data_IF_954001875750
#
_entry.id   IF_954001875750
#
_cell.length_a   1.000
_cell.length_b   1.000
_cell.length_c   1.000
_cell.angle_alpha   90.00
_cell.angle_beta   90.00
_cell.angle_gamma   90.00
#
_symmetry.space_group_name_H-M   'P 1'
#
loop_
_entity.id
_entity.type
_entity.pdbx_description
1 polymer ?
#
# COMPACT_ATOMS: atom_id res chain seq x y z
N UNK A 1 3.32 7.96 -12.24
CA UNK A 1 2.90 7.78 -10.78
C UNK A 1 2.99 8.89 -10.24
N UNK A 2 2.50 9.70 -9.51
CA UNK A 2 2.69 10.85 -8.61
C UNK A 2 2.65 10.35 -7.16
N UNK A 3 2.44 9.45 -6.87
CA UNK A 3 2.27 8.38 -5.42
C UNK A 3 2.95 7.55 -5.18
N UNK A 4 4.22 7.27 -5.70
CA UNK A 4 5.12 6.30 -5.59
C UNK A 4 6.37 6.61 -5.86
N UNK A 5 7.51 6.39 -4.37
CA UNK A 5 8.45 6.62 -4.42
C UNK A 5 9.53 5.23 -4.56
N UNK A 6 9.97 5.25 -5.56
CA UNK A 6 10.68 3.82 -5.48
C UNK A 6 12.30 4.49 -5.81
N UNK A 7 13.08 4.76 -3.97
CA UNK A 7 14.52 4.97 -4.24
C UNK A 7 15.49 4.12 -4.77
N UNK A 8 15.23 2.63 -4.66
CA UNK A 8 15.94 1.46 -5.69
C UNK A 8 14.86 0.32 -5.76
N UNK A 9 15.23 -0.49 -6.95
CA UNK A 9 14.32 -1.12 -7.79
C UNK A 9 15.34 -2.52 -7.59
N UNK A 10 14.49 -3.51 -7.00
CA UNK A 10 15.01 -5.10 -7.28
C UNK A 10 14.71 -5.62 -6.35
N UNK A 11 14.26 -6.75 -6.16
CA UNK A 11 14.11 -7.61 -4.26
C UNK A 11 14.44 -8.69 -4.32
N UNK A 12 14.70 -9.09 -3.14
CA UNK A 12 14.80 -11.34 -2.97
C UNK A 12 13.48 -11.49 -2.83
N UNK A 13 12.75 -12.34 -3.05
CA UNK A 13 11.43 -13.12 -2.53
C UNK A 13 12.19 -13.44 -1.40
N UNK A 14 10.83 -13.45 -0.12
CA UNK A 14 10.82 -13.60 0.87
C UNK A 14 9.87 -14.35 1.36
N UNK A 15 8.80 -15.01 1.19
CA UNK A 15 7.75 -15.67 1.20
C UNK A 15 6.33 -16.04 0.01
N UNK A 16 5.66 -17.03 0.19
CA UNK A 16 5.34 -17.25 -1.11
C UNK A 16 4.34 -16.45 -1.07
N UNK A 17 4.06 -15.20 -0.58
CA UNK A 17 3.57 -13.78 -1.29
C UNK A 17 4.17 -13.53 -2.67
N UNK A 18 5.49 -13.79 -2.79
CA UNK A 18 6.43 -14.00 -3.39
C UNK A 18 6.55 -14.19 -5.04
N UNK A 19 5.86 -15.73 -4.87
CA UNK A 19 5.83 -15.99 -5.68
C UNK A 19 5.45 -15.62 -7.27
N UNK A 20 4.13 -14.91 -7.41
CA UNK A 20 3.51 -13.87 -8.24
C UNK A 20 3.56 -12.75 -8.37
N UNK A 21 4.85 -12.26 -7.96
CA UNK A 21 4.76 -11.04 -7.95
C UNK A 21 4.83 -10.29 -8.68
N UNK A 22 3.94 -8.92 -9.00
CA UNK A 22 3.84 -8.71 -9.73
C UNK A 22 5.01 -7.53 -10.90
N UNK A 23 5.93 -7.51 -9.58
CA UNK A 23 7.59 -6.27 -10.14
C UNK A 23 8.39 -7.74 -10.81
N UNK A 24 8.42 -8.93 -10.59
CA UNK A 24 9.12 -9.92 -11.00
C UNK A 24 8.34 -9.86 -12.29
N UNK A 25 7.17 -10.16 -12.46
CA UNK A 25 6.23 -10.80 -13.74
C UNK A 25 6.63 -9.63 -14.74
N UNK A 26 6.35 -8.25 -14.04
CA UNK A 26 6.96 -6.94 -15.50
C UNK A 26 8.24 -6.33 -15.77
N UNK A 27 9.49 -6.92 -15.22
CA UNK A 27 10.46 -7.00 -15.10
C UNK A 27 10.91 -8.22 -16.14
N UNK A 28 10.59 -8.98 -16.29
CA UNK A 28 10.37 -10.38 -17.12
C UNK A 28 10.12 -9.97 -18.33
N UNK A 29 9.13 -8.57 -18.63
CA UNK A 29 8.53 -8.21 -19.72
C UNK A 29 9.12 -7.21 -20.54
N UNK A 30 10.65 -6.71 -19.91
CA UNK A 30 11.07 -5.69 -20.22
C UNK A 30 12.88 -6.11 -20.39
N UNK A 31 13.10 -6.96 -20.30
CA UNK A 31 14.66 -7.99 -19.70
C UNK A 31 15.17 -7.56 -18.08
N UNK A 32 14.22 -6.82 -17.53
CA UNK A 32 15.17 -6.16 -16.14
C UNK A 32 15.53 -7.36 -15.41
N UNK A 33 16.54 -7.60 -14.66
CA UNK A 33 17.16 -8.43 -13.74
C UNK A 33 16.59 -8.37 -12.93
N UNK A 34 15.38 -8.78 -11.74
CA UNK A 34 14.72 -8.16 -10.46
C UNK A 34 15.91 -8.19 -9.84
N UNK A 35 16.68 -9.17 -9.85
CA UNK A 35 17.68 -9.71 -8.61
C UNK A 35 18.78 -8.70 -8.44
N UNK A 36 18.85 -7.71 -9.18
CA UNK A 36 19.71 -6.60 -9.77
C UNK A 36 19.08 -5.51 -8.52
N UNK A 37 19.84 -4.86 -6.93
CA UNK A 37 18.97 -4.22 -6.38
C UNK A 37 19.78 -2.74 -6.90
N UNK A 38 19.56 -1.87 -7.37
CA UNK A 38 19.75 -0.27 -8.04
C UNK A 38 19.26 0.65 -7.31
N UNK A 39 19.96 2.04 -6.97
CA UNK A 39 19.53 2.94 -7.13
C UNK A 39 18.92 2.99 -7.59
N UNK A 40 17.58 3.91 -8.32
CA UNK A 40 16.66 4.50 -9.43
C UNK A 40 16.97 6.05 -9.39
N UNK A 41 16.90 6.89 -10.85
CA UNK A 41 16.69 8.13 -10.91
C UNK A 41 16.31 8.86 -9.67
N UNK A 42 15.24 8.04 -9.57
CA UNK A 42 14.13 8.61 -8.23
C UNK A 42 14.41 8.70 -6.95
N UNK A 43 15.60 8.45 -6.82
CA UNK A 43 16.27 8.48 -5.15
C UNK A 43 15.89 9.59 -4.57
N UNK A 44 15.67 10.74 -4.61
CA UNK A 44 15.46 12.03 -4.36
C UNK A 44 14.12 12.61 -5.08
N UNK A 45 12.96 11.75 -5.10
CA UNK A 45 12.08 12.50 -5.77
C UNK A 45 11.25 13.06 -5.01
N UNK A 46 11.03 12.75 -3.51
CA UNK A 46 10.44 13.87 -2.72
C UNK A 46 10.99 14.94 -2.39
N UNK A 47 12.40 15.68 -2.20
CA UNK A 47 13.03 16.67 -3.15
C UNK A 47 13.48 17.07 -4.43
N UNK A 48 12.36 17.24 -4.94
CA UNK A 48 12.54 16.94 -6.20
C UNK A 48 11.21 18.87 -6.44
N UNK A 49 11.83 19.62 -7.17
CA UNK A 49 11.48 21.08 -7.12
C UNK A 49 10.77 21.21 -8.66
N UNK A 50 9.80 21.73 -8.49
CA UNK A 50 9.08 22.42 -10.15
C UNK A 50 9.69 23.71 -10.33
N UNK A 51 9.89 24.74 -11.66
CA UNK A 51 10.41 25.74 -12.00
C UNK A 51 10.12 26.81 -11.33
N UNK A 52 8.83 26.51 -10.45
CA UNK A 52 8.46 28.45 -9.33
C UNK A 52 9.54 27.42 -7.63
N UNK A 53 10.06 27.01 -7.72
CA UNK A 53 10.80 26.30 -6.14
C UNK A 53 10.02 25.65 -5.55
N UNK A 54 8.90 25.24 -5.92
CA UNK A 54 7.99 24.41 -4.67
C UNK A 54 8.10 22.70 -4.93
N UNK A 55 7.91 22.12 -3.87
CA UNK A 55 7.69 20.94 -4.65
C UNK A 55 6.66 20.02 -5.45
N UNK A 56 7.57 19.22 -6.02
CA UNK A 56 7.03 18.17 -6.92
C UNK A 56 5.87 17.66 -5.81
N UNK A 57 5.97 16.96 -4.89
CA UNK A 57 5.04 16.26 -3.95
C UNK A 57 4.39 17.38 -3.06
N UNK A 58 3.56 17.58 -2.94
CA UNK A 58 2.80 18.73 -1.94
C UNK A 58 2.96 18.24 -0.87
N UNK A 59 2.92 18.73 0.32
CA UNK A 59 2.14 18.89 1.29
C UNK A 59 0.83 18.22 1.58
N UNK A 60 0.90 16.87 2.66
CA UNK A 60 -0.05 16.44 2.75
C UNK A 60 -0.57 15.18 1.83
N UNK A 61 0.29 14.91 0.60
CA UNK A 61 0.22 13.68 -0.45
C UNK A 61 0.46 12.57 0.23
N UNK A 62 0.36 11.69 0.18
CA UNK A 62 0.52 10.24 0.66
C UNK A 62 1.18 9.70 -0.32
N UNK A 63 2.99 9.15 -0.49
CA UNK A 63 3.84 8.56 -1.17
C UNK A 63 4.28 7.23 -0.49
N UNK A 64 3.76 6.42 -1.41
CA UNK A 64 4.01 4.82 -1.42
C UNK A 64 5.58 3.99 -1.85
N UNK A 65 6.06 3.91 -0.83
CA UNK A 65 7.54 3.65 -0.86
C UNK A 65 8.22 2.57 -1.16
N UNK A 66 9.18 2.33 -1.79
CA UNK A 66 9.41 0.87 -2.35
C UNK A 66 8.49 -0.17 -2.77
N UNK A 67 7.74 0.17 -3.88
CA UNK A 67 6.47 -0.84 -4.69
C UNK A 67 7.08 -1.82 -5.29
N UNK A 68 8.74 -1.21 -5.75
CA UNK A 68 8.96 -2.44 -6.76
C UNK A 68 10.40 -3.04 -6.24
N UNK A 69 10.50 -3.10 -4.48
CA UNK A 69 11.30 -3.60 -3.87
C UNK A 69 10.87 -3.74 -2.31
N UNK A 70 11.36 -3.95 -1.51
CA UNK A 70 11.29 -4.18 -0.06
C UNK A 70 11.86 -2.28 0.84
N UNK A 71 11.65 -2.25 1.61
CA UNK A 71 11.78 -0.99 2.30
C UNK A 71 13.19 -1.51 3.21
N UNK A 72 12.58 -2.40 3.79
CA UNK A 72 14.02 -3.01 4.84
C UNK A 72 14.85 -4.36 3.94
N UNK A 73 14.80 -4.38 2.92
CA UNK A 73 15.97 -5.18 2.36
C UNK A 73 17.24 -5.28 2.82
N UNK A 74 18.27 -6.18 2.65
CA UNK A 74 19.68 -6.20 3.42
C UNK A 74 20.24 -5.06 2.21
N UNK A 75 20.25 -5.45 0.85
CA UNK A 75 21.14 -4.85 0.16
C UNK A 75 20.57 -3.54 -0.12
N UNK A 76 19.70 -2.95 0.16
CA UNK A 76 19.31 -1.37 0.83
C UNK A 76 19.96 -0.77 2.35
N UNK A 77 20.47 -1.38 2.64
CA UNK A 77 20.88 -1.20 4.12
C UNK A 77 21.95 0.41 3.55
N UNK A 78 22.87 0.01 3.10
CA UNK A 78 24.07 1.26 2.76
C UNK A 78 23.12 2.72 2.22
N UNK A 79 21.55 2.46 1.79
CA UNK A 79 21.23 3.61 1.22
C UNK A 79 19.89 3.95 2.11
N UNK A 80 19.59 3.43 3.17
CA UNK A 80 18.69 3.40 3.80
C UNK A 80 18.21 4.77 4.74
N UNK A 81 19.18 5.15 5.77
CA UNK A 81 19.56 6.37 6.11
C UNK A 81 19.19 7.43 5.36
N UNK A 82 20.01 7.63 4.05
CA UNK A 82 19.63 8.72 3.46
C UNK A 82 18.09 8.92 2.97
N UNK A 83 17.45 7.95 2.98
CA UNK A 83 15.87 7.92 2.85
C UNK A 83 15.28 8.04 4.37
N UNK A 84 15.21 7.92 5.12
CA UNK A 84 15.21 8.51 6.82
C UNK A 84 15.18 10.24 6.61
N UNK A 85 16.75 10.15 5.79
CA UNK A 85 16.70 11.70 6.28
C UNK A 85 15.60 12.43 4.80
N UNK A 86 15.83 11.98 3.71
CA UNK A 86 14.09 12.73 3.28
C UNK A 86 13.30 12.75 4.15
N UNK A 87 12.54 11.35 4.85
CA UNK A 87 11.46 11.41 5.38
C UNK A 87 11.52 12.42 6.42
N UNK A 88 12.54 12.60 7.32
CA UNK A 88 13.07 13.50 8.36
C UNK A 88 12.26 15.22 7.80
N UNK A 89 13.07 14.97 6.64
CA UNK A 89 13.01 16.46 6.23
C UNK A 89 11.85 17.02 5.73
N UNK A 90 10.88 16.03 5.02
CA UNK A 90 9.91 15.87 4.22
C UNK A 90 8.78 15.35 5.29
N UNK A 91 8.49 16.56 6.60
CA UNK A 91 7.36 15.90 7.53
C UNK A 91 6.46 16.60 7.29
N UNK A 92 5.73 17.41 6.08
CA UNK A 92 4.53 18.04 5.23
C UNK A 92 4.11 16.61 4.64
N UNK A 93 5.04 15.73 4.39
CA UNK A 93 4.46 14.70 3.16
C UNK A 93 3.92 13.14 4.21
N UNK A 94 2.93 12.40 3.92
CA UNK A 94 2.77 11.49 4.54
C UNK A 94 3.80 9.79 3.88
N UNK A 95 4.57 9.30 4.43
CA UNK A 95 4.80 8.03 3.77
C UNK A 95 4.49 7.01 4.40
N UNK A 96 3.83 5.98 3.31
CA UNK A 96 3.48 4.98 3.53
C UNK A 96 4.70 3.34 3.23
N UNK A 97 5.25 2.89 4.56
CA UNK A 97 6.19 2.04 4.16
C UNK A 97 5.38 0.93 4.51
N UNK A 98 5.79 -0.20 3.55
CA UNK A 98 5.30 -1.54 3.25
C UNK A 98 6.45 -2.59 3.61
N UNK A 99 6.52 -3.47 4.31
CA UNK A 99 7.56 -4.54 4.49
C UNK A 99 6.95 -5.69 4.89
N UNK A 100 8.02 -6.73 3.99
CA UNK A 100 7.39 -7.99 4.44
C UNK A 100 8.28 -9.03 5.45
N UNK A 101 9.77 -7.75 5.93
CA UNK A 101 10.56 -8.33 6.37
C UNK A 101 10.32 -7.46 8.10
N UNK A 102 8.89 -7.64 9.17
CA UNK A 102 9.18 -7.49 9.56
C UNK A 102 10.02 -7.17 10.76
N UNK A 103 10.83 -8.12 11.27
CA UNK A 103 11.80 -9.01 11.94
C UNK A 103 12.98 -7.93 12.09
N UNK A 104 13.01 -7.07 10.90
CA UNK A 104 14.19 -6.07 10.93
C UNK A 104 14.01 -4.43 10.82
N UNK A 105 12.89 -4.42 11.00
CA UNK A 105 12.35 -3.20 11.20
C UNK A 105 12.90 -2.43 12.48
N UNK A 106 12.51 -2.80 13.72
CA UNK A 106 13.39 -2.32 15.22
C UNK A 106 15.25 -1.94 14.84
N UNK A 107 15.82 -3.25 14.34
CA UNK A 107 17.29 -2.71 13.94
C UNK A 107 17.82 -1.38 13.24
N UNK A 108 16.66 -1.21 11.82
CA UNK A 108 16.93 -0.36 10.72
C UNK A 108 15.97 0.84 11.01
N UNK A 109 15.37 1.01 12.27
CA UNK A 109 14.71 2.38 12.70
C UNK A 109 15.73 3.48 12.37
N UNK A 110 15.70 5.02 12.23
CA UNK A 110 16.86 5.81 12.60
C UNK A 110 16.84 6.10 14.12
N UNK A 111 17.85 6.26 14.50
CA UNK A 111 18.16 6.99 15.98
C UNK A 111 17.35 7.74 16.63
N UNK A 112 17.01 8.42 16.11
CA UNK A 112 16.12 8.94 16.28
C UNK A 112 14.42 9.08 16.43
N UNK A 113 14.28 8.07 16.10
CA UNK A 113 12.67 7.01 15.73
C UNK A 113 12.01 7.33 17.08
N UNK A 114 12.19 7.39 18.06
CA UNK A 114 11.32 7.59 19.70
C UNK A 114 10.61 6.33 19.26
N UNK A 115 8.60 7.49 19.70
CA UNK A 115 7.85 6.82 19.52
C UNK A 115 6.77 6.69 18.39
N UNK A 116 7.91 7.09 17.19
CA UNK A 116 7.54 7.02 15.60
C UNK A 116 7.44 8.55 15.12
N UNK A 117 7.64 8.74 13.88
CA UNK A 117 7.62 10.08 12.90
C UNK A 117 5.89 10.19 12.85
N UNK A 118 5.50 11.55 12.75
CA UNK A 118 3.58 11.58 12.58
C UNK A 118 3.14 11.55 11.17
N UNK A 119 4.41 11.69 10.17
CA UNK A 119 4.02 11.41 8.62
C UNK A 119 4.17 10.37 8.08
N UNK A 120 4.70 9.15 8.90
CA UNK A 120 4.78 7.73 8.65
C UNK A 120 3.84 6.97 9.03
N UNK A 121 3.41 5.87 8.55
CA UNK A 121 2.64 4.21 8.61
C UNK A 121 3.24 3.45 8.01
N UNK A 122 3.67 2.49 9.43
CA UNK A 122 4.48 1.56 8.67
C UNK A 122 3.39 0.31 8.85
N UNK A 123 3.72 -0.70 7.92
CA UNK A 123 2.73 -1.72 7.30
C UNK A 123 3.31 -2.90 6.93
N UNK A 124 3.18 -4.05 7.46
CA UNK A 124 3.46 -5.24 7.25
C UNK A 124 2.71 -6.55 6.27
N UNK A 125 2.97 -6.61 5.13
CA UNK A 125 2.50 -8.07 4.26
C UNK A 125 2.17 -9.15 4.84
N UNK A 126 1.02 -9.49 5.05
CA UNK A 126 0.28 -10.40 5.44
C UNK A 126 -0.26 -11.41 4.75
N UNK A 127 -0.14 -12.66 3.70
CA UNK A 127 -0.61 -13.08 2.59
C UNK A 127 -1.66 -14.54 3.34
N UNK A 128 -1.44 -14.60 4.11
CA UNK A 128 -2.39 -15.51 4.96
C UNK A 128 -1.83 -15.99 6.68
N UNK A 129 -2.43 -16.67 7.51
CA UNK A 129 -2.39 -16.63 8.60
C UNK A 129 -0.95 -16.67 9.39
N UNK A 130 0.02 -17.95 8.74
CA UNK A 130 0.85 -18.13 9.21
C UNK A 130 1.69 -16.01 9.25
N UNK A 131 1.34 -15.73 7.94
CA UNK A 131 1.96 -14.56 7.89
C UNK A 131 1.73 -13.38 8.73
N UNK A 132 0.59 -13.50 9.02
CA UNK A 132 0.10 -12.53 9.80
C UNK A 132 0.42 -12.81 11.43
N UNK A 133 0.48 -14.13 11.69
CA UNK A 133 0.90 -14.32 13.39
C UNK A 133 2.75 -14.18 13.76
N UNK A 134 3.16 -14.25 12.03
CA UNK A 134 5.06 -14.19 12.36
C UNK A 134 4.68 -12.09 12.57
N UNK A 135 4.30 -11.60 11.52
CA UNK A 135 4.47 -10.11 11.92
C UNK A 135 3.95 -9.18 12.00
N UNK A 136 2.34 -9.52 12.58
CA UNK A 136 1.45 -8.79 12.91
C UNK A 136 1.81 -8.38 14.79
N UNK A 137 2.72 -9.15 15.26
CA UNK A 137 2.64 -9.53 16.71
C UNK A 137 4.21 -8.69 16.62
N UNK A 138 5.40 -8.32 16.09
CA UNK A 138 6.67 -7.63 15.53
C UNK A 138 6.39 -6.45 15.89
N UNK A 139 5.01 -5.89 14.73
CA UNK A 139 5.00 -4.34 14.06
C UNK A 139 3.99 -4.15 15.10
N UNK A 140 3.06 -4.52 16.15
CA UNK A 140 2.65 -4.03 16.99
C UNK A 140 3.34 -3.47 18.13
N UNK A 141 4.85 -4.18 18.37
CA UNK A 141 5.93 -4.02 19.21
C UNK A 141 6.73 -3.20 19.21
N UNK A 142 6.68 -2.92 17.69
CA UNK A 142 7.28 -1.43 17.31
C UNK A 142 6.56 -0.28 17.70
N UNK A 143 7.31 0.85 18.47
CA UNK A 143 6.82 2.06 18.84
C UNK A 143 7.05 2.88 17.16
N UNK A 144 5.20 3.16 17.14
CA UNK A 144 5.27 4.09 15.56
C UNK A 144 3.79 4.50 15.93
N UNK A 145 3.70 6.12 15.83
CA UNK A 145 2.31 6.64 15.33
C UNK A 145 1.17 6.17 14.45
N UNK A 146 1.76 5.27 13.51
CA UNK A 146 0.55 4.94 12.85
C UNK A 146 0.79 3.60 12.36
N UNK A 147 0.56 2.65 11.88
CA UNK A 147 0.43 1.42 11.91
C UNK A 147 -0.45 0.68 10.73
N UNK A 148 -0.83 -0.10 9.67
CA UNK A 148 -1.27 -0.62 9.07
C UNK A 148 -1.09 -2.34 8.62
N UNK A 149 -1.86 -2.89 7.83
CA UNK A 149 -1.74 -4.22 7.62
C UNK A 149 -2.45 -4.51 6.43
N UNK A 150 -1.48 -4.60 5.22
CA UNK A 150 -1.44 -5.19 3.76
C UNK A 150 -1.69 -6.36 3.57
N UNK A 151 -3.01 -7.04 3.50
CA UNK A 151 -3.48 -8.47 2.47
C UNK A 151 -2.87 -8.77 1.28
N UNK A 152 -2.20 -8.42 0.69
CA UNK A 152 -1.93 -8.03 -0.74
C UNK A 152 -0.49 -8.27 -1.13
N UNK A 153 -0.63 -9.79 -1.56
CA UNK A 153 -1.29 -10.80 -2.01
C UNK A 153 -2.26 -11.38 -1.29
N UNK A 154 -4.01 -12.04 -0.71
CA UNK A 154 -4.39 -12.31 -0.15
C UNK A 154 -4.49 -14.26 -0.73
N UNK A 155 -3.93 -14.66 -0.43
CA UNK A 155 -4.00 -15.78 -0.53
C UNK A 155 -4.17 -17.21 0.44
N UNK A 156 -4.68 -16.81 1.02
CA UNK A 156 -5.30 -17.62 2.78
C UNK A 156 -5.71 -16.92 3.64
N UNK A 157 -6.69 -17.37 4.18
CA UNK A 157 -7.98 -16.62 5.20
C UNK A 157 -6.46 -16.00 6.04
N UNK A 158 -7.33 -15.21 6.99
CA UNK A 158 -6.52 -14.69 7.93
C UNK A 158 -7.49 -14.06 8.95
N UNK A 159 -7.54 -14.80 10.24
CA UNK A 159 -8.08 -14.12 11.35
C UNK A 159 -6.91 -12.72 11.87
N UNK A 160 -7.52 -11.67 11.97
CA UNK A 160 -6.95 -10.90 12.62
C UNK A 160 -7.26 -10.29 13.93
N UNK A 161 -8.84 -10.22 13.89
CA UNK A 161 -9.54 -10.31 14.89
C UNK A 161 -8.54 -10.24 16.72
N UNK A 162 -7.39 -10.89 17.21
CA UNK A 162 -6.63 -10.89 18.13
C UNK A 162 -5.63 -9.82 18.30
N UNK A 163 -5.82 -9.46 16.88
CA UNK A 163 -4.85 -7.68 17.13
C UNK A 163 -5.42 -7.01 17.21
N UNK A 164 -6.33 -6.82 17.05
CA UNK A 164 -7.67 -5.48 16.66
C UNK A 164 -7.67 -4.72 18.09
N UNK A 165 -7.76 -6.08 19.28
CA UNK A 165 -7.90 -5.09 20.59
C UNK A 165 -6.97 -4.04 20.70
N UNK A 166 -5.86 -4.05 20.31
CA UNK A 166 -4.52 -2.95 21.00
C UNK A 166 -5.06 -1.94 20.15
N UNK A 167 -6.21 -1.47 19.58
CA UNK A 167 -6.37 -0.52 18.97
C UNK A 167 -4.99 0.70 18.40
N UNK A 168 -3.76 -0.05 17.93
CA UNK A 168 -3.10 0.51 17.08
C UNK A 168 -3.29 0.32 15.78
N UNK A 169 -3.95 -0.90 14.82
CA UNK A 169 -3.79 -0.33 13.86
C UNK A 169 -5.12 0.41 13.28
N UNK A 170 -5.02 1.29 12.30
CA UNK A 170 -5.55 2.33 11.69
C UNK A 170 -6.24 1.85 10.37
N UNK A 171 -5.11 0.93 9.70
CA UNK A 171 -5.50 0.71 7.91
C UNK A 171 -5.41 -0.67 7.79
N UNK A 172 -6.57 -1.31 7.04
CA UNK A 172 -6.46 -2.74 6.47
C UNK A 172 -6.58 -2.55 4.69
N UNK A 173 -5.47 -2.65 4.20
CA UNK A 173 -5.42 -3.18 2.37
C UNK A 173 -5.57 -4.60 2.29
N UNK A 174 -6.42 -4.97 1.18
CA UNK A 174 -6.53 -6.43 0.98
C UNK A 174 -6.38 -6.06 -1.05
N UNK A 175 -6.29 -7.37 -1.54
CA UNK A 175 -5.85 -7.63 -2.78
C UNK A 175 -5.89 -8.92 -2.65
N UNK A 176 -5.94 -9.46 -4.22
CA UNK A 176 -5.58 -10.44 -4.65
C UNK A 176 -4.19 -10.40 -6.05
N UNK A 177 -4.11 -11.51 -6.39
CA UNK A 177 -2.55 -12.09 -7.26
C UNK A 177 -3.25 -11.13 -8.51
N UNK A 178 -2.31 -10.84 -9.18
CA UNK A 178 -2.85 -10.66 -10.72
C UNK A 178 -1.73 -11.53 -11.53
N UNK A 179 -2.03 -11.21 -12.67
CA UNK A 179 -1.16 -12.24 -14.03
C UNK A 179 -1.07 -13.72 -13.61
N UNK A 180 -0.48 -14.04 -14.58
CA UNK A 180 -0.11 -15.44 -14.88
C UNK A 180 0.02 -16.14 -13.91
N UNK A 181 -0.63 -17.53 -13.33
CA UNK A 181 -0.18 -18.18 -12.05
C UNK A 181 -0.94 -17.77 -11.10
N UNK A 182 -1.67 -16.48 -10.92
CA UNK A 182 -2.29 -15.76 -9.49
C UNK A 182 -3.15 -16.64 -8.91
N UNK A 183 -3.19 -16.89 -7.86
CA UNK A 183 -3.59 -17.89 -6.92
C UNK A 183 -5.45 -17.32 -6.48
N UNK A 184 -6.38 -18.00 -6.31
CA UNK A 184 -7.80 -17.63 -5.95
C UNK A 184 -7.60 -16.61 -4.94
N UNK A 185 -8.64 -15.57 -4.83
CA UNK A 185 -8.81 -14.69 -3.59
C UNK A 185 -10.10 -15.14 -3.43
N UNK A 186 -10.78 -15.57 -2.17
CA UNK A 186 -11.86 -15.92 -1.55
C UNK A 186 -12.77 -14.92 -1.38
N UNK A 187 -14.24 -14.89 -1.77
CA UNK A 187 -15.01 -13.98 -1.23
C UNK A 187 -15.16 -13.63 0.20
N UNK A 188 -15.45 -14.71 0.57
CA UNK A 188 -15.42 -15.10 2.09
C UNK A 188 -14.21 -14.74 3.03
N UNK A 189 -13.21 -14.54 2.45
CA UNK A 189 -11.96 -14.03 2.98
C UNK A 189 -12.18 -12.75 3.41
N UNK A 190 -12.37 -12.20 2.61
CA UNK A 190 -12.12 -10.83 2.27
C UNK A 190 -13.16 -10.07 2.97
N UNK A 191 -14.49 -11.06 3.18
CA UNK A 191 -15.72 -10.40 4.37
C UNK A 191 -14.93 -10.95 5.30
N UNK A 192 -14.56 -11.53 5.87
CA UNK A 192 -14.47 -11.86 7.48
C UNK A 192 -13.45 -10.84 7.79
N UNK A 193 -12.72 -10.15 6.79
CA UNK A 193 -11.65 -9.55 7.67
C UNK A 193 -12.61 -7.98 7.37
N UNK A 194 -13.04 -7.61 6.18
CA UNK A 194 -13.89 -6.26 6.36
C UNK A 194 -14.86 -6.74 7.57
N UNK A 195 -15.31 -7.57 8.26
CA UNK A 195 -16.72 -7.37 9.05
C UNK A 195 -15.43 -7.30 10.25
N UNK A 196 -14.37 -7.73 10.73
CA UNK A 196 -13.50 -7.70 11.64
C UNK A 196 -12.89 -6.30 11.93
N UNK A 197 -12.36 -5.57 10.54
CA UNK A 197 -11.98 -4.11 10.78
C UNK A 197 -13.53 -3.43 11.16
N UNK A 198 -14.75 -3.41 10.40
CA UNK A 198 -16.20 -2.63 10.79
C UNK A 198 -16.43 -2.80 12.47
N UNK A 199 -16.32 -3.89 13.14
CA UNK A 199 -16.21 -4.31 14.55
C UNK A 199 -15.43 -3.32 15.31
N UNK A 200 -14.33 -2.79 14.69
CA UNK A 200 -13.23 -2.21 15.81
C UNK A 200 -12.86 -0.76 14.39
N UNK A 201 -13.82 -0.17 13.87
CA UNK A 201 -13.55 0.81 13.27
C UNK A 201 -12.51 1.25 12.42
N UNK A 202 -11.77 -0.08 11.86
CA UNK A 202 -10.74 0.05 11.11
C UNK A 202 -10.96 0.64 9.68
N UNK A 203 -9.90 2.01 9.11
CA UNK A 203 -10.11 1.95 7.67
C UNK A 203 -9.66 0.71 7.07
N UNK A 204 -10.89 0.20 5.58
CA UNK A 204 -10.68 -0.56 5.60
C UNK A 204 -11.00 -1.09 3.69
N UNK A 205 -9.88 -1.46 2.71
CA UNK A 205 -9.73 -0.99 1.59
C UNK A 205 -9.45 -2.49 0.77
N UNK A 206 -10.83 -3.02 0.23
CA UNK A 206 -10.63 -4.03 -1.14
C UNK A 206 -10.34 -3.84 -2.04
N UNK A 207 -8.95 -3.41 -2.60
CA UNK A 207 -8.48 -2.62 -3.68
C UNK A 207 -8.92 -2.97 -5.31
N UNK A 208 -8.55 -4.50 -5.36
CA UNK A 208 -8.55 -5.93 -6.44
C UNK A 208 -9.08 -7.07 -5.86
N UNK A 209 -10.15 -7.88 -7.29
CA UNK A 209 -10.25 -8.95 -6.89
C UNK A 209 -9.12 -9.82 -6.61
N UNK A 210 -7.80 -9.65 -7.68
CA UNK A 210 -6.93 -10.44 -8.41
C UNK A 210 -7.53 -10.53 -9.95
N UNK A 211 -6.85 -11.74 -10.52
CA UNK A 211 -6.83 -12.80 -11.71
C UNK A 211 -8.25 -13.49 -11.86
N UNK A 212 -8.06 -14.37 -10.74
CA UNK A 212 -8.69 -15.18 -10.27
C UNK A 212 -9.48 -14.97 -8.68
N UNK A 213 -10.89 -15.05 -8.70
CA UNK A 213 -11.65 -14.75 -7.53
C UNK A 213 -12.86 -15.54 -7.57
N UNK A 214 -13.41 -16.48 -6.49
CA UNK A 214 -14.19 -17.72 -6.10
C UNK A 214 -15.05 -16.78 -5.16
N UNK A 215 -16.62 -16.98 -5.58
CA UNK A 215 -17.46 -16.34 -5.03
C UNK A 215 -18.72 -17.56 -4.90
N UNK A 216 -19.37 -17.81 -3.82
CA UNK A 216 -21.09 -19.11 -3.87
C UNK A 216 -19.80 -20.36 -4.56
N UNK A 217 -18.90 -20.54 -4.74
CA UNK A 217 -18.44 -22.13 -4.92
C UNK A 217 -18.06 -21.50 -6.31
N UNK A 218 -17.90 -20.41 -7.23
CA UNK A 218 -17.53 -20.22 -8.17
C UNK A 218 -16.70 -19.59 -8.37
N UNK A 219 -15.83 -19.54 -9.39
CA UNK A 219 -14.61 -19.48 -10.15
C UNK A 219 -14.93 -18.16 -10.89
N UNK A 220 -14.40 -17.08 -10.85
CA UNK A 220 -14.54 -15.66 -11.92
C UNK A 220 -12.94 -15.17 -12.19
N UNK A 221 -12.58 -15.59 -13.74
CA UNK A 221 -11.34 -15.01 -14.11
C UNK A 221 -11.63 -13.69 -14.61
N UNK A 222 -10.50 -12.52 -14.04
CA UNK A 222 -11.01 -11.14 -14.05
C UNK A 222 -9.58 -10.58 -15.04
N UNK A 223 -9.14 -10.85 -16.11
CA UNK A 223 -7.90 -10.39 -16.90
C UNK A 223 -7.69 -9.47 -16.27
N UNK A 224 -8.39 -8.09 -16.03
CA UNK A 224 -8.16 -7.02 -16.41
C UNK A 224 -8.26 -6.07 -15.18
N UNK A 225 -7.11 -5.44 -14.65
CA UNK A 225 -7.22 -4.29 -13.16
C UNK A 225 -8.16 -3.65 -12.95
N UNK A 226 -8.58 -2.81 -14.12
CA UNK A 226 -9.26 -1.92 -13.95
C UNK A 226 -11.21 -2.39 -13.71
N UNK A 227 -11.10 -3.95 -14.28
CA UNK A 227 -12.19 -4.98 -13.68
C UNK A 227 -12.03 -4.88 -12.69
N UNK A 228 -11.38 -5.87 -12.05
CA UNK A 228 -10.71 -6.44 -10.70
C UNK A 228 -11.04 -5.12 -9.70
N UNK A 229 -10.61 -3.73 -9.76
CA UNK A 229 -10.57 -3.12 -9.06
C UNK A 229 -11.85 -2.45 -8.69
N UNK A 230 -13.00 -2.54 -10.19
CA UNK A 230 -14.13 -2.02 -9.97
C UNK A 230 -15.48 -3.14 -9.66
N UNK A 231 -14.80 -4.53 -9.58
CA UNK A 231 -15.70 -5.62 -8.73
C UNK A 231 -15.04 -5.37 -7.61
N UNK A 232 -14.26 -4.96 -6.84
CA UNK A 232 -14.02 -4.96 -5.80
C UNK A 232 -14.77 -3.84 -4.87
N UNK A 233 -15.17 -2.70 -6.06
CA UNK A 233 -15.80 -1.57 -5.45
C UNK A 233 -17.26 -1.77 -5.54
N UNK A 234 -17.31 -2.95 -6.32
CA UNK A 234 -19.20 -3.07 -6.84
C UNK A 234 -19.09 -4.09 -5.58
N UNK A 235 -19.04 -4.95 -4.76
CA UNK A 235 -19.01 -5.63 -3.31
C UNK A 235 -19.26 -4.64 -2.18
N UNK A 236 -18.96 -3.68 -2.17
CA UNK A 236 -19.27 -2.78 -0.85
C UNK A 236 -18.43 -3.50 0.14
N UNK A 237 -17.45 -3.96 0.06
CA UNK A 237 -16.73 -4.79 1.28
C UNK A 237 -15.38 -3.38 1.09
N UNK A 238 -15.73 -2.71 1.28
CA UNK A 238 -14.35 -1.19 1.84
C UNK A 238 -15.33 0.16 2.37
N UNK A 239 -14.92 0.47 3.69
CA UNK A 239 -15.51 1.71 4.46
C UNK A 239 -14.33 2.24 4.99
N UNK A 240 -14.52 3.87 5.01
CA UNK A 240 -13.70 4.82 5.75
C UNK A 240 -14.29 4.37 7.14
N UNK A 241 -13.06 3.52 8.26
CA UNK A 241 -13.29 3.86 9.56
C UNK A 241 -12.75 5.07 10.41
N UNK A 242 -11.83 5.18 11.57
CA UNK A 242 -11.53 6.29 12.13
C UNK A 242 -10.42 7.15 11.04
N UNK A 243 -10.51 8.03 10.95
CA UNK A 243 -10.17 9.37 9.96
C UNK A 243 -8.50 9.14 11.21
N UNK A 244 -7.27 8.79 10.14
CA UNK A 244 -6.07 8.97 11.07
C UNK A 244 -5.30 10.15 11.12
N UNK A 245 -4.65 10.73 12.02
CA UNK A 245 -4.84 11.45 12.71
C UNK A 245 -3.44 11.94 12.33
N UNK A 246 -2.85 13.15 11.12
CA UNK A 246 -1.38 13.07 10.76
C UNK A 246 -1.22 14.83 11.50
N UNK A 247 -0.30 14.63 12.06
CA UNK A 247 0.41 15.99 12.22
C UNK A 247 1.55 16.19 11.72
N UNK A 248 1.10 17.36 10.60
CA UNK A 248 2.22 17.46 9.25
C UNK A 248 3.07 18.85 9.54
N UNK A 249 4.16 19.03 9.56
CA UNK A 249 4.97 19.88 10.26
C UNK A 249 5.66 20.75 8.53
N UNK A 250 5.57 21.87 8.29
CA UNK A 250 6.39 22.53 7.33
C UNK A 250 8.34 22.52 7.83
N UNK A 251 8.55 23.19 6.81
CA UNK A 251 10.53 23.11 7.01
C UNK A 251 10.92 23.79 8.07
N UNK A 252 10.51 24.58 8.44
CA UNK A 252 10.66 25.28 10.17
C UNK A 252 9.83 25.13 11.04
N UNK A 253 9.44 23.49 11.56
CA UNK A 253 9.18 22.63 12.36
C UNK A 253 6.87 23.70 12.61
N UNK A 254 7.08 24.50 11.83
CA UNK A 254 5.67 24.69 12.35
C UNK A 254 4.51 23.83 11.72
N UNK A 255 3.74 23.67 12.58
CA UNK A 255 2.38 22.69 12.15
C UNK A 255 1.55 23.44 11.10
N UNK A 256 1.59 22.46 9.88
CA UNK A 256 0.50 22.85 8.76
C UNK A 256 -1.34 22.95 9.07
N UNK A 257 -1.87 23.73 8.70
CA UNK A 257 -3.13 23.87 8.72
C UNK A 257 -4.07 23.06 7.54
N UNK A 258 -4.52 22.19 8.44
CA UNK A 258 -5.73 21.22 6.69
C UNK A 258 -6.23 21.96 5.57
N UNK A 259 -6.60 23.06 6.06
CA UNK A 259 -6.71 24.07 5.13
C UNK A 259 -5.68 24.26 3.57
N UNK A 260 -4.19 24.22 3.71
CA UNK A 260 -3.08 24.36 3.43
C UNK A 260 -2.83 23.06 2.93
N UNK A 261 -3.02 21.51 3.56
CA UNK A 261 -3.09 20.08 2.79
C UNK A 261 -3.09 19.96 1.62
N UNK A 262 -2.82 19.03 0.45
CA UNK A 262 -2.86 19.04 -0.90
C UNK A 262 -4.26 18.01 -0.49
N UNK A 263 -5.49 18.12 -1.22
CA UNK A 263 -6.92 17.68 -1.42
C UNK A 263 -6.90 17.11 -2.43
N UNK A 264 -6.77 15.69 -2.35
CA UNK A 264 -7.35 14.95 -3.75
C UNK A 264 -8.51 15.26 -4.45
N UNK A 265 -7.79 15.37 -6.03
CA UNK A 265 -8.60 16.09 -6.78
C UNK A 265 -8.72 14.19 -7.62
N UNK A 266 -9.89 14.33 -7.89
CA UNK A 266 -10.27 13.02 -8.26
C UNK A 266 -11.81 13.24 -9.86
N UNK A 267 -11.13 12.14 -10.50
CA UNK A 267 -12.11 12.37 -12.00
C UNK A 267 -13.15 11.22 -11.99
N UNK A 268 -14.45 11.16 -13.06
CA UNK A 268 -15.62 10.68 -12.55
C UNK A 268 -15.45 9.39 -12.67
N UNK A 269 -14.61 8.91 -13.32
CA UNK A 269 -13.75 7.38 -12.95
C UNK A 269 -13.50 6.79 -11.82
N UNK A 270 -13.18 7.68 -10.61
CA UNK A 270 -12.33 7.45 -9.70
C UNK A 270 -13.55 7.81 -8.62
N UNK A 271 -15.19 7.62 -9.06
CA UNK A 271 -16.08 7.58 -8.23
C UNK A 271 -16.01 6.16 -8.09
N UNK A 272 -16.07 5.08 -9.20
CA UNK A 272 -16.03 3.68 -8.91
C UNK A 272 -14.72 2.32 -9.13
N UNK A 273 -13.83 3.33 -8.11
CA UNK A 273 -12.49 2.85 -7.96
C UNK A 273 -12.21 2.58 -6.53
N UNK A 274 -11.94 1.12 -6.21
CA UNK A 274 -12.13 -0.05 -4.73
C UNK A 274 -10.64 0.94 -4.25
N UNK A 275 -9.46 1.66 -4.61
CA UNK A 275 -8.69 2.52 -4.25
C UNK A 275 -8.78 3.74 -3.96
N UNK A 276 -10.31 4.56 -3.64
CA UNK A 276 -9.92 5.59 -3.74
C UNK A 276 -9.97 6.16 -2.11
N UNK A 277 -10.38 5.04 -1.29
CA UNK A 277 -9.99 5.50 0.51
C UNK A 277 -8.32 5.67 0.63
N UNK A 278 -7.64 5.29 -0.01
CA UNK A 278 -6.59 5.06 0.04
C UNK A 278 -5.35 5.87 -1.15
N UNK A 279 -6.16 6.32 -1.59
CA UNK A 279 -5.24 7.16 -3.07
C UNK A 279 -5.64 8.68 -2.95
N UNK A 280 -4.20 8.77 -3.71
CA UNK A 280 -3.86 10.50 -3.04
C UNK A 280 -4.41 11.62 -4.32
N UNK A 281 -5.73 10.76 -5.08
CA UNK A 281 -6.11 11.66 -6.49
C UNK A 281 -5.66 10.99 -7.79
N UNK A 282 -6.04 11.70 -8.56
CA UNK A 282 -5.98 11.51 -10.08
C UNK A 282 -4.35 11.53 -10.16
N UNK A 283 -3.63 10.84 -10.34
CA UNK A 283 -1.79 10.71 -10.37
C UNK A 283 -1.45 10.32 -11.93
N UNK A 284 -2.82 9.93 -13.19
CA UNK A 284 -2.73 9.09 -14.10
C UNK A 284 -2.20 7.77 -14.08
N UNK A 285 -3.08 7.11 -12.54
CA UNK A 285 -2.53 5.86 -12.37
C UNK A 285 -2.57 4.77 -13.30
N UNK A 286 -3.31 4.77 -14.71
CA UNK A 286 -3.55 3.86 -15.44
C UNK A 286 -4.61 3.66 -15.48
N UNK A 287 -5.66 3.62 -14.75
CA UNK A 287 -6.79 2.32 -14.45
C UNK A 287 -7.83 3.62 -14.65
N UNK A 288 -7.61 4.91 -15.13
CA UNK A 288 -8.75 5.86 -16.01
C UNK A 288 -8.10 5.91 -17.24
N UNK A 289 -6.87 5.44 -17.63
CA UNK A 289 -6.60 5.60 -19.58
C UNK A 289 -7.26 4.84 -20.11
N UNK A 290 -7.52 3.38 -19.60
CA UNK A 290 -8.24 2.45 -20.24
C UNK A 290 -9.65 2.45 -20.79
N UNK A 291 -9.84 2.96 -22.13
CA UNK A 291 -10.81 2.94 -22.84
C UNK A 291 -11.82 2.11 -21.98
N UNK A 292 -13.09 2.11 -21.81
CA UNK A 292 -13.92 1.51 -21.37
C UNK A 292 -14.70 0.47 -22.45
N UNK A 293 -14.19 -0.93 -22.06
CA UNK A 293 -14.48 -2.06 -22.85
C UNK A 293 -15.78 -2.16 -22.61
N UNK A 294 -17.04 -1.73 -23.37
CA UNK A 294 -18.28 -2.54 -23.17
C UNK A 294 -18.21 -3.72 -23.01
N UNK A 295 -18.42 -3.96 -21.60
CA UNK A 295 -18.75 -5.90 -21.44
C UNK A 295 -19.87 -5.36 -21.35
N UNK A 296 -20.73 -6.29 -22.22
CA UNK A 296 -22.14 -6.32 -22.31
C UNK A 296 -22.53 -7.21 -20.33
N UNK A 297 -23.58 -6.79 -19.97
CA UNK A 297 -23.87 -6.92 -19.23
C UNK A 297 -23.73 -8.73 -18.79
N UNK A 298 -22.77 -9.33 -18.31
CA UNK A 298 -22.68 -10.35 -18.17
C UNK A 298 -22.53 -10.46 -16.01
N UNK A 299 -23.49 -10.59 -16.04
CA UNK A 299 -23.99 -10.96 -14.63
C UNK A 299 -22.88 -10.09 -13.51
N UNK A 300 -22.89 -8.91 -12.56
CA UNK A 300 -23.00 -8.03 -11.53
C UNK A 300 -23.25 -9.59 -10.67
N UNK A 301 -21.81 -9.44 -10.06
CA UNK A 301 -21.97 -10.42 -8.33
C UNK A 301 -23.25 -10.08 -7.58
#
# INVERSE_FOLDING_TARGET
MHDIWNPWHGCRKYSEGCDHCYMYYLDSLRDVNSTLITKTNNFNYPLQKKRDGSFKVQAGELIRVCMTSDFFLEEADVWRESIWDIIRYRKDVKFYILTKRAERIKEHLPSDWEDGYDNVILNVTCENQRRADERIPILLSIPAKHKGIMCAPFIGHIDIEPYLNTSQIELVICGGENYDGARPLHYEWVKDLYDSCFRHNITFSFIETGNTFVKDGKTYHIPSKPLQAKQAYLSHLSFQGKPIQWNLYDTFNNPIPLKNLYKPHFRENCATCASRLICNGCSDCGKCKQKIIHIHQTDGF
#
